data_IF_918977340798
#
_entry.id   IF_918977340798
#
_cell.length_a   1.000
_cell.length_b   1.000
_cell.length_c   1.000
_cell.angle_alpha   90.00
_cell.angle_beta   90.00
_cell.angle_gamma   90.00
#
_symmetry.space_group_name_H-M   'P 1'
#
loop_
_entity.id
_entity.type
_entity.pdbx_description
1 polymer ?
#
# COMPACT_ATOMS: atom_id res chain seq x y z
N UNK A 1 10.64 5.08 -11.96
CA UNK A 1 11.79 5.84 -12.60
C UNK A 1 12.08 6.05 -14.22
N UNK A 2 11.23 4.59 -15.06
CA UNK A 2 11.77 4.61 -16.29
C UNK A 2 10.54 4.37 -17.45
N UNK A 3 9.29 3.64 -16.70
CA UNK A 3 8.17 3.71 -17.54
C UNK A 3 7.05 4.32 -17.88
N UNK A 4 7.50 5.28 -19.06
CA UNK A 4 5.98 5.62 -20.15
C UNK A 4 6.49 5.10 -21.86
N UNK A 5 7.17 4.00 -21.97
CA UNK A 5 7.36 3.71 -23.54
C UNK A 5 7.08 2.01 -23.77
N UNK A 6 6.62 2.17 -25.26
CA UNK A 6 5.42 1.47 -25.77
C UNK A 6 6.11 -0.26 -24.96
N UNK A 7 4.90 -0.88 -25.18
CA UNK A 7 5.41 -2.23 -24.77
C UNK A 7 5.72 -3.23 -25.64
N UNK A 8 6.65 -2.77 -26.52
CA UNK A 8 7.24 -3.57 -27.90
C UNK A 8 8.54 -3.04 -27.48
N UNK A 9 9.68 -3.75 -27.30
CA UNK A 9 11.29 -3.78 -27.02
C UNK A 9 11.85 -3.65 -29.09
N UNK A 10 12.00 -2.00 -28.94
CA UNK A 10 12.59 -2.63 -30.25
C UNK A 10 14.37 -2.89 -29.78
N UNK A 11 14.85 -3.13 -30.47
CA UNK A 11 16.57 -3.43 -29.98
C UNK A 11 16.67 -2.02 -30.87
N UNK A 12 16.43 -1.65 -31.89
CA UNK A 12 17.11 -0.38 -32.70
C UNK A 12 16.68 0.87 -31.76
N UNK A 13 15.89 1.23 -30.10
CA UNK A 13 16.05 1.96 -29.70
C UNK A 13 17.77 2.38 -28.50
N UNK A 14 18.46 1.18 -28.21
CA UNK A 14 19.92 1.22 -27.65
C UNK A 14 20.25 1.81 -28.77
N UNK A 15 20.48 1.38 -30.22
CA UNK A 15 21.73 1.95 -31.30
C UNK A 15 20.88 3.74 -31.54
N UNK A 16 19.83 3.88 -31.68
CA UNK A 16 19.22 4.89 -31.77
C UNK A 16 19.68 5.96 -30.57
N UNK A 17 19.82 5.41 -29.28
CA UNK A 17 20.30 6.40 -28.27
C UNK A 17 21.48 6.23 -28.09
N UNK A 18 21.95 5.45 -28.33
CA UNK A 18 23.83 5.23 -28.78
C UNK A 18 24.20 6.65 -29.47
N UNK A 19 23.18 6.58 -30.73
CA UNK A 19 23.56 7.14 -32.24
C UNK A 19 23.46 9.42 -31.54
N UNK A 20 22.34 8.88 -31.08
CA UNK A 20 21.81 10.01 -30.51
C UNK A 20 22.76 10.40 -29.03
N UNK A 21 23.32 10.31 -28.64
CA UNK A 21 24.04 10.70 -27.44
C UNK A 21 25.29 10.87 -28.40
N UNK A 22 26.29 10.42 -29.45
CA UNK A 22 27.54 10.49 -30.56
C UNK A 22 26.78 11.92 -30.83
N UNK A 23 25.67 12.21 -31.76
CA UNK A 23 25.19 13.41 -32.24
C UNK A 23 25.16 14.40 -31.87
N UNK A 24 24.78 14.64 -30.37
CA UNK A 24 23.81 15.78 -30.12
C UNK A 24 25.25 16.57 -29.43
N UNK A 25 24.92 17.73 -29.78
CA UNK A 25 26.12 18.75 -29.57
C UNK A 25 25.36 19.67 -28.49
N UNK A 26 25.55 19.67 -27.41
CA UNK A 26 25.26 20.41 -26.20
C UNK A 26 26.31 21.73 -25.75
N UNK A 27 25.52 22.65 -25.91
CA UNK A 27 26.48 23.75 -25.68
C UNK A 27 27.41 23.68 -24.15
N UNK A 28 26.67 23.69 -23.20
CA UNK A 28 27.55 23.34 -22.58
C UNK A 28 29.00 22.33 -22.13
N UNK A 29 28.59 21.55 -22.84
CA UNK A 29 29.92 20.67 -23.23
C UNK A 29 31.04 20.91 -23.80
N UNK A 30 30.42 22.07 -25.14
CA UNK A 30 31.37 22.36 -26.08
C UNK A 30 31.89 23.52 -25.47
N UNK A 31 31.67 24.20 -24.82
CA UNK A 31 31.91 25.12 -23.78
C UNK A 31 33.11 24.70 -23.27
N UNK A 32 32.92 23.39 -22.20
CA UNK A 32 34.09 22.88 -21.28
C UNK A 32 35.33 22.43 -22.46
N UNK A 33 34.51 21.71 -23.61
CA UNK A 33 35.57 21.40 -24.33
C UNK A 33 36.85 21.90 -24.72
N UNK A 34 36.20 23.52 -25.22
CA UNK A 34 37.31 24.38 -26.01
C UNK A 34 38.29 25.36 -24.35
N UNK A 35 38.09 24.57 -23.28
CA UNK A 35 38.67 25.43 -21.70
C UNK A 35 39.66 24.66 -21.72
N UNK A 36 39.99 23.05 -22.73
CA UNK A 36 41.05 22.47 -22.91
C UNK A 36 41.83 22.02 -24.12
N UNK A 37 42.49 23.09 -24.40
CA UNK A 37 43.04 23.39 -25.97
C UNK A 37 43.61 22.16 -26.69
N UNK A 38 44.14 20.77 -25.60
CA UNK A 38 45.08 19.44 -25.89
C UNK A 38 43.51 18.75 -26.21
N UNK A 39 42.40 19.04 -26.06
CA UNK A 39 41.57 17.78 -26.09
C UNK A 39 41.18 17.43 -27.22
N UNK A 40 41.54 16.10 -28.01
CA UNK A 40 41.23 15.58 -29.77
C UNK A 40 39.79 15.26 -28.98
N UNK A 41 38.90 15.12 -30.19
CA UNK A 41 38.04 14.31 -30.62
C UNK A 41 38.52 12.88 -30.95
N UNK A 42 37.40 11.94 -30.39
CA UNK A 42 37.94 10.49 -29.91
C UNK A 42 36.60 9.58 -29.52
N UNK A 43 36.66 8.58 -29.60
CA UNK A 43 36.02 7.53 -28.82
C UNK A 43 36.50 6.69 -27.93
N UNK A 44 36.54 6.45 -27.00
CA UNK A 44 36.85 5.53 -25.74
C UNK A 44 36.01 4.59 -26.04
N UNK A 45 36.61 2.96 -25.31
CA UNK A 45 35.97 2.23 -24.91
C UNK A 45 35.14 2.38 -23.71
N UNK A 46 34.02 1.87 -24.52
CA UNK A 46 32.64 2.49 -22.99
C UNK A 46 33.14 1.97 -21.88
N UNK A 47 33.35 0.28 -21.68
CA UNK A 47 33.93 0.00 -20.23
C UNK A 47 34.83 0.57 -19.62
N UNK A 48 35.92 0.84 -21.05
CA UNK A 48 37.31 1.23 -19.81
C UNK A 48 35.99 3.33 -19.58
N UNK A 49 35.65 3.95 -20.25
CA UNK A 49 35.35 5.10 -19.73
C UNK A 49 33.88 4.69 -18.38
N UNK A 50 33.83 3.85 -18.39
CA UNK A 50 32.68 3.46 -16.89
C UNK A 50 33.34 2.91 -15.84
N UNK A 51 34.54 2.26 -16.25
CA UNK A 51 35.58 2.05 -14.75
C UNK A 51 36.23 2.88 -14.85
N UNK A 52 36.87 4.09 -15.70
CA UNK A 52 37.44 4.82 -15.07
C UNK A 52 36.50 6.18 -13.95
N UNK A 53 35.31 6.24 -14.51
CA UNK A 53 34.31 6.89 -14.01
C UNK A 53 33.92 6.37 -12.14
N UNK A 54 33.70 5.24 -12.51
CA UNK A 54 33.75 4.61 -11.17
C UNK A 54 34.95 4.93 -9.96
N UNK A 55 36.13 4.73 -10.59
CA UNK A 55 36.99 4.70 -10.00
C UNK A 55 37.10 6.45 -9.28
N UNK A 56 36.94 7.37 -10.11
CA UNK A 56 36.98 8.69 -9.61
C UNK A 56 36.09 8.66 -8.42
N UNK A 57 34.36 8.00 -9.03
CA UNK A 57 33.46 8.24 -7.90
C UNK A 57 34.20 7.57 -6.25
N UNK A 58 35.27 6.90 -6.37
CA UNK A 58 35.14 6.20 -4.45
C UNK A 58 35.83 7.44 -3.76
N UNK A 59 36.53 8.10 -4.33
CA UNK A 59 37.28 9.56 -3.60
C UNK A 59 36.21 10.56 -3.10
N UNK A 60 35.87 11.53 -3.90
CA UNK A 60 34.87 12.48 -3.73
C UNK A 60 33.11 12.69 -4.40
N UNK A 61 32.74 12.69 -3.97
CA UNK A 61 31.58 13.44 -4.64
C UNK A 61 31.78 14.85 -5.83
N UNK A 62 32.39 14.51 -6.73
CA UNK A 62 32.40 15.25 -7.86
C UNK A 62 31.28 16.18 -8.16
N UNK A 63 31.39 17.09 -8.67
CA UNK A 63 30.41 18.33 -9.50
C UNK A 63 30.67 17.71 -10.93
N UNK A 64 29.14 17.92 -11.96
CA UNK A 64 29.60 17.83 -13.07
C UNK A 64 30.58 18.00 -13.99
N UNK A 65 30.75 19.31 -13.57
CA UNK A 65 32.29 20.08 -14.13
C UNK A 65 33.55 19.28 -13.59
N UNK A 66 33.58 19.09 -12.27
CA UNK A 66 34.77 18.64 -12.10
C UNK A 66 35.51 17.26 -13.00
N UNK A 67 34.36 16.48 -12.98
CA UNK A 67 34.48 14.91 -13.49
C UNK A 67 35.01 15.21 -14.98
N UNK A 68 34.37 16.30 -15.80
CA UNK A 68 34.43 16.84 -17.55
C UNK A 68 35.99 16.74 -17.21
N UNK A 69 36.56 18.01 -16.24
CA UNK A 69 37.68 18.71 -16.21
C UNK A 69 38.41 17.81 -16.08
N UNK A 70 38.37 16.74 -15.04
CA UNK A 70 39.70 15.37 -14.50
C UNK A 70 39.43 14.63 -16.19
N UNK A 71 38.04 14.32 -16.71
CA UNK A 71 38.24 13.55 -17.78
C UNK A 71 39.08 14.15 -19.51
N UNK A 72 39.20 15.22 -19.44
CA UNK A 72 40.14 16.16 -20.36
C UNK A 72 41.28 16.16 -19.77
N UNK A 73 41.36 16.57 -18.86
CA UNK A 73 43.14 16.17 -18.47
C UNK A 73 43.79 15.14 -18.65
N UNK A 74 43.27 14.11 -18.28
CA UNK A 74 43.85 12.69 -18.02
C UNK A 74 43.61 11.77 -19.36
N UNK A 75 42.71 11.94 -19.87
CA UNK A 75 42.64 10.87 -21.08
C UNK A 75 42.50 12.32 -22.50
N UNK A 76 42.97 13.78 -22.51
CA UNK A 76 43.32 14.29 -23.72
C UNK A 76 42.16 14.29 -24.50
N UNK A 77 41.15 13.46 -24.40
CA UNK A 77 39.78 12.55 -25.30
C UNK A 77 38.72 13.64 -25.27
N UNK A 78 37.87 14.14 -26.19
CA UNK A 78 36.58 14.91 -26.05
C UNK A 78 35.11 13.86 -26.20
N UNK A 79 35.03 13.03 -25.69
CA UNK A 79 34.24 12.10 -26.25
C UNK A 79 32.97 12.25 -26.11
N UNK A 80 32.36 12.70 -26.75
CA UNK A 80 31.03 12.74 -26.66
C UNK A 80 29.85 11.98 -26.07
N UNK A 81 30.16 10.95 -26.15
CA UNK A 81 29.17 9.30 -25.46
C UNK A 81 29.35 9.89 -24.34
N UNK A 82 30.54 9.67 -23.80
CA UNK A 82 31.00 9.40 -22.11
C UNK A 82 30.37 11.30 -21.55
N UNK A 83 30.66 12.16 -22.61
CA UNK A 83 30.51 13.55 -21.66
C UNK A 83 28.93 14.06 -21.47
N UNK A 84 28.23 13.39 -22.92
CA UNK A 84 26.52 13.72 -22.70
C UNK A 84 26.15 12.52 -22.02
N UNK A 85 26.55 11.27 -21.49
CA UNK A 85 26.18 10.41 -20.46
C UNK A 85 25.59 10.70 -19.08
N UNK A 86 27.30 11.67 -19.32
CA UNK A 86 27.09 12.37 -17.44
C UNK A 86 26.40 13.56 -17.80
N UNK A 87 26.05 14.23 -18.85
CA UNK A 87 25.20 15.37 -18.58
C UNK A 87 23.59 14.43 -18.99
N UNK A 88 23.27 13.81 -18.88
CA UNK A 88 21.98 12.99 -19.36
C UNK A 88 21.60 12.84 -17.61
N UNK A 89 22.33 11.66 -17.28
CA UNK A 89 22.31 11.63 -16.13
C UNK A 89 22.08 12.38 -15.06
N UNK A 90 22.70 13.42 -15.08
CA UNK A 90 22.63 14.73 -14.12
C UNK A 90 21.49 15.26 -14.40
N UNK A 91 20.85 15.64 -15.49
CA UNK A 91 19.50 16.38 -15.53
C UNK A 91 18.79 15.19 -15.42
N UNK A 92 18.42 14.07 -16.37
CA UNK A 92 17.64 13.02 -15.96
C UNK A 92 17.55 12.73 -14.30
N UNK A 93 18.42 13.02 -13.03
CA UNK A 93 18.36 13.11 -11.47
C UNK A 93 17.42 14.05 -11.48
N UNK A 94 17.99 15.30 -11.78
CA UNK A 94 17.87 17.01 -11.14
C UNK A 94 16.32 17.07 -11.91
N UNK A 95 15.34 16.58 -13.11
CA UNK A 95 14.18 16.03 -13.20
C UNK A 95 13.32 15.42 -12.31
N UNK A 96 13.98 14.14 -12.17
CA UNK A 96 13.03 12.98 -11.23
C UNK A 96 12.99 13.43 -9.69
N UNK A 97 14.29 14.02 -8.83
CA UNK A 97 14.44 15.14 -7.95
C UNK A 97 13.32 15.53 -7.62
N UNK A 98 12.55 16.36 -8.71
CA UNK A 98 11.70 17.58 -8.34
C UNK A 98 10.42 16.85 -8.62
N UNK A 99 10.39 15.22 -9.50
CA UNK A 99 8.77 15.24 -10.14
C UNK A 99 8.27 13.87 -8.61
N UNK A 100 9.18 13.21 -8.28
CA UNK A 100 9.40 12.27 -7.77
C UNK A 100 8.71 12.66 -6.52
N UNK A 101 7.84 11.44 -5.41
CA UNK A 101 6.68 11.60 -4.87
C UNK A 101 7.25 10.61 -3.20
N UNK A 102 8.48 10.53 -3.26
CA UNK A 102 9.48 9.79 -2.36
C UNK A 102 10.19 11.37 -1.54
N UNK A 103 10.18 10.91 -0.23
CA UNK A 103 10.99 11.46 0.72
C UNK A 103 12.11 12.19 0.44
N UNK A 104 12.71 13.50 0.98
CA UNK A 104 13.69 14.51 0.24
C UNK A 104 15.20 13.45 0.82
N UNK A 105 15.02 12.88 2.26
CA UNK A 105 16.19 11.82 3.01
C UNK A 105 16.60 10.61 1.31
N UNK A 106 15.71 10.28 0.68
CA UNK A 106 15.68 8.89 0.06
C UNK A 106 16.03 9.87 -1.26
N UNK A 107 15.74 10.63 -1.78
CA UNK A 107 16.04 11.33 -3.03
C UNK A 107 17.36 12.04 -2.81
N UNK A 108 17.91 12.32 -1.98
CA UNK A 108 19.48 12.96 -1.99
C UNK A 108 20.48 11.98 -1.13
N UNK A 109 19.54 10.77 -1.11
CA UNK A 109 20.94 9.21 -1.07
C UNK A 109 21.33 8.95 -2.75
N UNK A 110 19.93 8.51 -3.15
CA UNK A 110 19.74 8.40 -5.06
C UNK A 110 20.88 9.36 -5.43
N UNK A 111 20.68 10.95 -5.65
CA UNK A 111 21.13 11.87 -6.26
C UNK A 111 22.59 11.87 -5.85
N UNK A 112 23.34 12.02 -5.16
CA UNK A 112 24.60 11.61 -4.47
C UNK A 112 25.44 10.50 -5.49
N UNK A 113 24.28 9.52 -5.89
CA UNK A 113 25.03 8.48 -6.65
C UNK A 113 24.30 8.80 -8.31
N UNK A 114 24.09 9.96 -8.43
CA UNK A 114 23.80 9.85 -10.05
C UNK A 114 24.91 9.54 -11.06
N UNK A 115 26.20 9.53 -11.10
CA UNK A 115 26.93 9.67 -11.90
C UNK A 115 27.89 7.81 -11.96
N UNK A 116 27.05 7.22 -10.46
CA UNK A 116 27.23 5.84 -10.51
C UNK A 116 26.38 5.56 -11.46
N UNK A 117 25.42 5.91 -11.58
CA UNK A 117 24.14 5.44 -12.95
C UNK A 117 24.62 6.24 -14.18
N UNK A 118 25.29 6.78 -14.08
CA UNK A 118 26.08 7.64 -15.56
C UNK A 118 27.44 6.12 -16.01
N UNK A 119 28.06 5.80 -14.85
CA UNK A 119 28.38 4.86 -15.55
C UNK A 119 28.25 3.08 -15.63
N UNK A 120 26.56 3.37 -15.36
CA UNK A 120 26.21 1.94 -15.67
C UNK A 120 25.61 1.94 -16.49
N UNK A 121 24.54 3.22 -16.88
CA UNK A 121 24.40 3.28 -17.78
C UNK A 121 25.47 3.64 -19.71
N UNK A 122 26.44 3.86 -19.54
CA UNK A 122 28.09 3.87 -20.25
C UNK A 122 27.91 2.23 -20.46
N UNK A 123 28.04 1.29 -19.53
CA UNK A 123 28.35 -0.50 -19.64
C UNK A 123 26.93 -1.19 -20.64
N UNK A 124 25.70 -0.47 -19.90
CA UNK A 124 24.40 -1.14 -19.94
C UNK A 124 23.31 -0.10 -20.39
N UNK A 125 23.34 -0.04 -21.83
CA UNK A 125 22.25 1.37 -22.43
C UNK A 125 20.68 0.62 -22.32
N UNK A 126 20.87 -0.78 -21.87
CA UNK A 126 19.63 -1.85 -21.91
C UNK A 126 18.68 -0.97 -20.85
N UNK A 127 19.44 -0.64 -19.82
CA UNK A 127 18.74 -0.05 -18.61
C UNK A 127 17.91 0.72 -18.89
N UNK A 128 18.20 1.73 -19.58
CA UNK A 128 16.96 3.02 -19.71
C UNK A 128 15.80 2.35 -20.47
N UNK A 129 15.57 1.21 -21.11
CA UNK A 129 14.34 0.88 -21.93
C UNK A 129 14.07 -0.57 -21.40
N UNK A 130 14.87 -0.99 -21.01
CA UNK A 130 14.21 -2.31 -20.70
C UNK A 130 13.95 -2.60 -19.20
N UNK A 131 12.35 -3.17 -19.01
CA UNK A 131 11.92 -2.81 -17.48
C UNK A 131 12.59 -3.66 -16.78
N UNK A 132 12.89 -4.91 -17.72
CA UNK A 132 13.39 -6.46 -16.98
C UNK A 132 14.69 -6.09 -16.14
N UNK A 133 15.43 -5.34 -16.95
CA UNK A 133 16.63 -4.74 -16.43
C UNK A 133 17.26 -4.77 -15.08
N UNK A 134 18.01 -5.47 -14.65
CA UNK A 134 18.13 -5.69 -13.11
C UNK A 134 18.24 -4.11 -12.21
N UNK A 135 18.67 -3.64 -12.68
CA UNK A 135 19.18 -1.90 -11.93
C UNK A 135 17.78 -1.26 -11.83
N UNK A 136 16.76 -1.06 -13.03
CA UNK A 136 15.36 -0.68 -13.43
C UNK A 136 14.13 -1.18 -12.65
N UNK A 137 14.26 -2.78 -12.56
CA UNK A 137 14.02 -3.02 -11.00
C UNK A 137 13.92 -3.15 -9.88
N UNK A 138 15.18 -3.02 -9.42
CA UNK A 138 15.69 -2.27 -7.93
C UNK A 138 14.79 -1.53 -7.84
N UNK A 139 15.42 -0.52 -8.18
CA UNK A 139 14.50 1.18 -8.57
C UNK A 139 13.01 1.17 -8.34
N UNK A 140 12.38 0.78 -8.86
CA UNK A 140 10.74 0.81 -9.31
C UNK A 140 10.48 -0.30 -8.14
N UNK A 141 10.94 -1.76 -7.36
CA UNK A 141 10.62 -1.81 -5.94
C UNK A 141 11.05 -1.19 -4.69
N UNK A 142 12.41 -0.38 -5.17
CA UNK A 142 12.50 0.64 -3.55
C UNK A 142 11.62 1.77 -3.81
N UNK A 143 11.49 2.24 -4.94
CA UNK A 143 10.17 3.42 -4.95
C UNK A 143 8.79 3.23 -4.71
N UNK A 144 8.38 1.54 -5.08
CA UNK A 144 7.03 1.09 -4.11
C UNK A 144 7.24 0.96 -2.96
N UNK A 145 8.32 0.26 -2.42
CA UNK A 145 8.65 0.15 -0.84
C UNK A 145 8.72 1.49 -0.27
N UNK A 146 9.42 2.63 -0.98
CA UNK A 146 9.11 3.62 -0.16
C UNK A 146 8.11 4.74 0.04
N UNK A 147 7.31 4.45 -0.79
CA UNK A 147 6.21 5.27 -1.37
C UNK A 147 5.50 5.26 -0.17
N UNK A 148 5.35 6.62 0.01
CA UNK A 148 4.23 6.82 1.47
C UNK A 148 5.14 7.03 2.71
N UNK A 149 6.40 6.77 3.00
CA UNK A 149 6.91 6.84 4.19
C UNK A 149 7.78 8.72 3.77
N UNK A 150 7.68 9.08 4.90
CA UNK A 150 8.85 10.32 5.14
C UNK A 150 9.20 10.26 6.05
N UNK A 151 10.49 11.38 6.08
CA UNK A 151 11.71 11.62 7.47
C UNK A 151 10.83 12.34 8.21
N UNK A 152 10.77 11.85 9.27
CA UNK A 152 10.08 12.59 10.62
C UNK A 152 11.09 12.62 12.00
N UNK A 153 12.82 12.56 11.51
CA UNK A 153 13.97 13.05 12.16
C UNK A 153 14.59 11.72 13.11
N UNK A 154 13.50 10.40 13.17
CA UNK A 154 13.57 9.75 14.04
C UNK A 154 14.14 8.73 12.91
N UNK A 155 15.24 7.18 13.34
CA UNK A 155 15.77 6.55 12.53
C UNK A 155 14.47 5.83 11.57
N UNK A 156 14.89 5.63 10.44
CA UNK A 156 14.37 5.26 9.53
C UNK A 156 14.01 3.89 9.91
N UNK A 157 12.41 3.36 9.65
CA UNK A 157 12.03 1.68 9.69
C UNK A 157 12.74 1.46 8.81
N UNK A 158 12.98 -0.52 9.28
CA UNK A 158 13.70 -1.50 8.62
C UNK A 158 13.32 -2.03 7.58
N UNK A 159 12.81 -1.75 7.17
CA UNK A 159 11.96 -1.77 5.76
C UNK A 159 12.68 -0.54 4.91
N UNK A 160 12.61 0.27 5.14
CA UNK A 160 13.47 1.82 4.58
C UNK A 160 15.31 1.75 4.80
N UNK A 161 15.65 1.24 5.79
CA UNK A 161 17.01 1.38 6.25
C UNK A 161 17.30 0.13 5.66
N UNK A 162 17.18 -0.99 5.64
CA UNK A 162 17.77 -2.50 5.00
C UNK A 162 17.92 -2.11 3.54
N UNK A 163 16.82 -1.68 2.81
CA UNK A 163 17.44 -2.09 1.35
C UNK A 163 17.62 -0.71 0.49
N UNK A 164 17.53 0.49 1.41
CA UNK A 164 18.68 1.68 0.92
C UNK A 164 19.42 1.13 1.04
N UNK A 165 20.17 0.73 2.38
CA UNK A 165 21.26 0.66 2.41
C UNK A 165 22.13 -0.50 1.68
N UNK A 166 21.50 -1.38 1.75
CA UNK A 166 21.89 -2.60 0.50
C UNK A 166 22.00 -1.73 -0.46
N UNK A 167 21.30 -1.03 -1.44
CA UNK A 167 21.31 -0.86 -2.49
C UNK A 167 22.05 0.25 -2.60
N UNK A 168 22.46 1.07 -1.33
CA UNK A 168 23.68 2.25 -1.29
C UNK A 168 25.28 1.68 -2.07
N UNK A 169 25.28 0.41 -1.03
CA UNK A 169 26.31 -0.23 -0.60
C UNK A 169 26.63 -0.96 -2.17
N UNK A 170 25.60 -1.21 -2.78
CA UNK A 170 25.93 -1.90 -4.16
C UNK A 170 26.21 -0.94 -4.84
N UNK A 171 25.56 0.85 -5.24
CA UNK A 171 26.44 1.58 -5.70
C UNK A 171 27.65 2.13 -5.63
N UNK A 172 28.25 2.18 -4.16
CA UNK A 172 29.71 2.50 -3.61
C UNK A 172 30.24 1.30 -3.68
N UNK A 173 30.46 0.21 -4.31
CA UNK A 173 30.90 -1.16 -4.59
C UNK A 173 31.87 -1.17 -6.15
N UNK A 174 32.56 -1.16 -5.87
CA UNK A 174 33.62 -1.14 -7.85
C UNK A 174 32.78 -2.47 -8.38
N UNK A 175 32.38 -3.28 -7.84
CA UNK A 175 31.92 -4.45 -8.81
C UNK A 175 30.06 -3.92 -9.21
N UNK A 176 29.32 -2.53 -9.20
CA UNK A 176 28.17 -2.45 -9.59
C UNK A 176 28.50 -2.66 -11.44
N UNK A 177 29.32 -2.53 -11.70
CA UNK A 177 28.99 -3.16 -13.41
C UNK A 177 28.88 -4.78 -13.69
N UNK A 178 29.12 -5.29 -12.34
CA UNK A 178 29.12 -7.00 -12.56
C UNK A 178 27.95 -7.47 -12.65
N UNK A 179 27.77 -8.31 -13.66
CA UNK A 179 25.87 -8.44 -13.74
C UNK A 179 25.92 -9.57 -12.84
N UNK A 180 26.69 -10.62 -12.38
CA UNK A 180 26.47 -11.26 -11.43
C UNK A 180 26.30 -10.87 -9.79
N UNK A 181 26.99 -9.82 -9.78
CA UNK A 181 26.67 -8.94 -7.98
C UNK A 181 25.55 -8.12 -8.15
N UNK A 182 25.34 -7.53 -9.25
CA UNK A 182 23.76 -7.38 -9.68
C UNK A 182 22.47 -7.74 -9.35
N UNK A 183 22.77 -9.04 -9.98
CA UNK A 183 21.53 -10.01 -9.66
C UNK A 183 21.37 -10.26 -8.52
N UNK A 184 22.19 -10.46 -7.76
CA UNK A 184 22.55 -10.76 -6.21
C UNK A 184 21.71 -9.97 -5.41
N UNK A 185 21.78 -8.60 -5.82
CA UNK A 185 21.47 -7.36 -5.15
C UNK A 185 20.22 -7.14 -5.28
N UNK A 186 19.56 -7.39 -6.61
CA UNK A 186 18.13 -7.56 -6.88
C UNK A 186 17.94 -8.83 -6.08
N UNK A 187 17.83 -9.94 -6.18
CA UNK A 187 17.39 -10.83 -5.09
C UNK A 187 17.46 -10.45 -3.76
N UNK A 188 18.48 -9.77 -3.21
CA UNK A 188 18.33 -9.35 -1.67
C UNK A 188 17.29 -8.11 -1.24
N UNK A 189 16.97 -7.27 -2.70
CA UNK A 189 15.96 -6.17 -2.52
C UNK A 189 14.73 -6.82 -3.04
N UNK A 190 14.35 -7.84 -3.32
CA UNK A 190 13.36 -8.59 -3.85
C UNK A 190 12.33 -9.33 -2.42
N UNK A 191 13.53 -9.96 -1.97
CA UNK A 191 13.13 -10.66 -0.72
C UNK A 191 12.96 -9.38 0.22
N UNK A 192 13.31 -8.63 0.40
CA UNK A 192 12.67 -7.59 1.15
C UNK A 192 11.20 -6.94 1.08
N UNK A 193 11.33 -6.39 -0.35
CA UNK A 193 9.79 -6.13 -0.77
C UNK A 193 8.60 -7.17 -0.72
N UNK A 194 9.04 -8.42 -0.98
CA UNK A 194 8.05 -9.45 -0.53
C UNK A 194 7.94 -9.28 0.69
N UNK A 195 8.28 -9.33 1.28
CA UNK A 195 8.25 -10.05 2.87
C UNK A 195 7.82 -8.48 3.50
N UNK A 196 7.81 -7.32 3.20
CA UNK A 196 7.29 -5.73 3.15
C UNK A 196 5.94 -6.27 2.78
N UNK A 197 5.70 -6.37 1.47
CA UNK A 197 4.24 -6.71 0.43
C UNK A 197 3.12 -7.63 1.56
N UNK A 198 3.83 -8.93 1.94
CA UNK A 198 2.98 -9.89 2.75
C UNK A 198 2.52 -9.14 3.91
N UNK A 199 3.48 -8.45 4.81
CA UNK A 199 2.94 -7.70 5.84
C UNK A 199 2.05 -6.48 5.44
N UNK A 200 2.27 -5.80 4.82
CA UNK A 200 1.01 -5.09 4.13
C UNK A 200 -0.52 -5.37 4.30
N UNK A 201 -0.25 -6.67 3.11
CA UNK A 201 -1.63 -7.29 2.91
C UNK A 201 -2.15 -7.91 3.94
N UNK A 202 -1.11 -8.59 5.07
CA UNK A 202 -2.31 -8.60 6.23
C UNK A 202 -2.35 -7.85 7.33
N UNK A 203 -1.53 -7.04 7.09
CA UNK A 203 -2.23 -5.47 8.18
C UNK A 203 -3.55 -4.90 7.72
N UNK A 204 -3.15 -4.82 6.14
CA UNK A 204 -4.69 -4.59 5.32
C UNK A 204 -6.07 -5.23 5.87
N UNK A 205 -5.97 -6.55 5.54
CA UNK A 205 -6.61 -7.61 5.91
C UNK A 205 -7.23 -7.37 7.14
N UNK A 206 -6.12 -7.27 8.05
CA UNK A 206 -6.79 -7.12 9.80
C UNK A 206 -7.86 -5.78 10.18
N UNK A 207 -7.32 -4.53 9.32
CA UNK A 207 -8.02 -3.40 9.45
C UNK A 207 -9.73 -3.59 8.84
N UNK A 208 -9.54 -4.07 7.56
CA UNK A 208 -10.89 -4.58 6.69
C UNK A 208 -11.51 -5.08 7.32
N UNK A 209 -10.98 -6.40 7.90
CA UNK A 209 -12.08 -7.33 8.98
C UNK A 209 -12.54 -6.92 10.12
N UNK A 210 -11.52 -5.74 10.76
CA UNK A 210 -11.96 -5.06 12.02
C UNK A 210 -12.70 -4.06 12.01
N UNK A 211 -12.71 -3.41 10.83
CA UNK A 211 -13.91 -2.30 9.98
C UNK A 211 -15.11 -3.06 9.92
N UNK A 212 -15.49 -4.03 9.19
CA UNK A 212 -16.55 -4.73 8.74
C UNK A 212 -17.26 -5.05 10.24
N UNK A 213 -16.45 -5.92 11.21
CA UNK A 213 -16.90 -6.12 12.22
C UNK A 213 -17.56 -5.02 12.92
N UNK A 214 -16.89 -3.72 13.02
CA UNK A 214 -17.54 -2.70 13.80
C UNK A 214 -18.88 -2.38 12.94
N UNK A 215 -18.65 -1.95 11.63
CA UNK A 215 -19.89 -1.87 10.71
C UNK A 215 -21.12 -3.35 10.78
N UNK A 216 -20.63 -4.47 11.17
CA UNK A 216 -21.51 -5.34 11.13
C UNK A 216 -22.59 -5.28 12.73
N UNK A 217 -21.66 -5.09 13.58
CA UNK A 217 -21.70 -4.98 15.27
C UNK A 217 -22.70 -3.35 15.09
N UNK A 218 -22.29 -2.54 14.48
CA UNK A 218 -23.96 -1.20 14.61
C UNK A 218 -24.12 -1.41 13.74
N UNK A 219 -24.83 -2.03 12.60
CA UNK A 219 -25.83 -2.33 12.12
C UNK A 219 -26.61 -3.41 12.70
N UNK A 220 -26.19 -4.32 13.31
CA UNK A 220 -26.78 -5.10 14.09
C UNK A 220 -27.69 -4.02 15.36
N UNK A 221 -26.66 -3.65 16.27
CA UNK A 221 -27.28 -2.97 17.08
C UNK A 221 -28.87 -2.25 16.68
N UNK A 222 -28.92 -1.55 15.52
CA UNK A 222 -29.36 -0.11 15.30
C UNK A 222 -30.64 -1.38 14.76
N UNK A 223 -30.64 -2.30 13.98
CA UNK A 223 -31.47 -3.24 13.59
C UNK A 223 -32.78 -3.66 15.10
N UNK A 224 -31.88 -3.78 16.07
CA UNK A 224 -32.44 -4.59 16.94
C UNK A 224 -32.90 -2.92 17.78
N UNK A 225 -32.74 -2.47 17.67
CA UNK A 225 -33.07 -0.84 18.20
C UNK A 225 -34.99 -0.08 17.47
N UNK A 226 -34.54 -0.54 16.37
CA UNK A 226 -35.08 -0.54 15.68
C UNK A 226 -37.12 -1.28 15.25
N UNK A 227 -36.32 -2.79 15.98
CA UNK A 227 -37.52 -3.60 15.87
C UNK A 227 -37.95 -3.66 17.20
N UNK A 228 -37.55 -3.29 18.71
CA UNK A 228 -38.16 -2.63 19.70
C UNK A 228 -38.57 -1.31 19.66
N UNK A 229 -38.07 -0.40 19.00
CA UNK A 229 -38.70 1.10 18.92
C UNK A 229 -40.25 1.23 17.62
N UNK A 230 -40.25 0.36 16.67
CA UNK A 230 -41.27 -0.25 16.25
C UNK A 230 -42.69 -0.56 16.68
N UNK A 231 -42.15 -2.32 17.59
CA UNK A 231 -42.99 -2.75 18.61
C UNK A 231 -43.72 -1.49 19.92
N UNK A 232 -43.04 -0.21 20.34
CA UNK A 232 -43.10 -0.12 21.15
C UNK A 232 -43.71 1.53 20.50
N UNK A 233 -44.17 1.70 19.50
CA UNK A 233 -45.14 2.64 18.57
C UNK A 233 -46.81 2.90 19.12
N UNK A 234 -47.07 1.43 19.86
CA UNK A 234 -48.50 1.30 20.40
C UNK A 234 -48.64 1.63 22.09
N UNK A 235 -49.54 1.59 22.65
CA UNK A 235 -49.65 1.69 24.03
C UNK A 235 -49.64 0.41 24.17
N UNK A 236 -48.74 -0.40 25.23
CA UNK A 236 -48.35 -1.20 25.70
C UNK A 236 -47.93 -1.61 27.42
N UNK A 237 -48.25 -2.70 28.09
CA UNK A 237 -48.63 -2.55 29.68
C UNK A 237 -46.84 -2.93 29.76
N UNK A 238 -46.74 -2.03 31.31
CA UNK A 238 -45.45 -1.92 31.90
C UNK A 238 -44.43 -2.73 31.85
N UNK A 239 -45.15 -4.27 31.99
CA UNK A 239 -44.32 -5.26 32.43
C UNK A 239 -43.68 -6.03 30.77
N UNK A 240 -44.34 -5.66 29.87
CA UNK A 240 -43.62 -6.06 28.73
C UNK A 240 -42.95 -5.07 28.01
N UNK A 241 -43.31 -3.39 28.70
CA UNK A 241 -41.89 -2.47 28.13
C UNK A 241 -40.76 -2.63 28.93
N UNK A 242 -40.75 -3.29 30.07
CA UNK A 242 -39.29 -3.31 30.92
C UNK A 242 -38.56 -4.14 30.14
N UNK A 243 -39.47 -5.38 29.78
CA UNK A 243 -39.26 -6.65 28.82
C UNK A 243 -38.27 -6.29 27.38
N UNK A 244 -38.86 -5.67 26.93
CA UNK A 244 -38.66 -5.55 25.46
C UNK A 244 -37.37 -4.59 25.50
N UNK A 245 -37.76 -3.58 26.12
CA UNK A 245 -36.38 -2.67 26.52
C UNK A 245 -34.94 -3.29 27.08
N UNK A 246 -35.41 -4.03 27.55
CA UNK A 246 -33.77 -4.53 28.63
C UNK A 246 -33.58 -5.98 28.08
N UNK A 247 -33.95 -7.58 29.00
CA UNK A 247 -33.35 -8.68 28.51
C UNK A 247 -33.71 -8.83 27.11
N UNK A 248 -34.86 -8.41 26.49
CA UNK A 248 -35.17 -8.96 24.90
C UNK A 248 -34.47 -8.11 24.01
N UNK A 249 -34.07 -7.17 23.81
CA UNK A 249 -33.01 -5.69 23.19
C UNK A 249 -31.89 -6.95 23.27
N UNK A 250 -31.59 -6.48 24.12
CA UNK A 250 -29.95 -8.06 24.33
C UNK A 250 -29.89 -9.04 23.37
N UNK A 251 -31.39 -9.71 23.99
CA UNK A 251 -31.47 -11.20 23.05
C UNK A 251 -31.59 -10.68 21.49
N UNK A 252 -31.82 -9.65 21.56
CA UNK A 252 -31.79 -8.99 19.32
C UNK A 252 -30.67 -8.75 18.99
N UNK A 253 -30.02 -7.94 19.66
CA UNK A 253 -28.63 -7.22 19.66
C UNK A 253 -27.77 -8.70 19.20
N UNK A 254 -28.18 -9.69 20.08
CA UNK A 254 -26.81 -10.98 20.15
C UNK A 254 -27.29 -11.98 18.87
N UNK A 255 -28.48 -12.26 18.53
CA UNK A 255 -28.78 -12.86 17.48
C UNK A 255 -28.94 -12.23 16.09
N UNK A 256 -29.23 -10.53 16.88
CA UNK A 256 -28.62 -10.43 14.99
C UNK A 256 -27.25 -10.19 14.97
N UNK A 257 -26.32 -10.10 15.60
CA UNK A 257 -24.82 -9.67 15.54
C UNK A 257 -24.32 -11.12 15.34
N UNK A 258 -25.32 -12.41 15.97
CA UNK A 258 -24.49 -13.59 15.55
C UNK A 258 -24.93 -14.08 13.71
N UNK A 259 -26.20 -13.76 13.30
CA UNK A 259 -27.13 -14.68 12.51
C UNK A 259 -27.34 -13.19 11.38
N UNK A 260 -27.03 -12.03 11.25
CA UNK A 260 -28.05 -10.82 10.69
C UNK A 260 -29.51 -10.64 11.17
N UNK A 261 -29.56 -9.63 10.78
CA UNK A 261 -31.34 -9.32 10.84
C UNK A 261 -32.46 -9.83 9.85
N UNK A 262 -31.81 -10.53 9.26
CA UNK A 262 -32.45 -11.08 7.82
C UNK A 262 -32.61 -12.28 7.64
N UNK A 263 -32.04 -12.96 8.69
CA UNK A 263 -32.01 -14.52 8.53
C UNK A 263 -33.00 -15.28 9.40
N UNK A 264 -32.63 -16.10 8.92
CA UNK A 264 -33.76 -17.05 9.26
C UNK A 264 -34.58 -16.73 11.00
N UNK A 265 -33.18 -16.73 11.62
CA UNK A 265 -33.46 -16.46 13.22
C UNK A 265 -33.41 -15.36 13.45
N UNK A 266 -33.29 -14.01 12.87
CA UNK A 266 -33.44 -12.89 13.10
C UNK A 266 -35.02 -12.18 12.63
N UNK A 267 -35.30 -13.08 11.39
CA UNK A 267 -37.05 -12.87 10.89
C UNK A 267 -38.10 -13.76 12.09
N UNK A 268 -37.40 -14.47 12.74
CA UNK A 268 -38.39 -15.07 13.46
C UNK A 268 -38.24 -14.35 15.12
N UNK A 269 -37.01 -14.03 15.53
CA UNK A 269 -37.30 -12.91 16.71
C UNK A 269 -37.72 -11.80 16.34
N UNK A 270 -38.08 -11.12 15.44
CA UNK A 270 -38.57 -10.07 14.77
C UNK A 270 -40.19 -10.45 14.88
N UNK A 271 -40.34 -11.39 14.01
CA UNK A 271 -41.77 -11.63 14.23
C UNK A 271 -42.48 -11.68 16.12
N UNK A 272 -41.80 -12.58 16.74
CA UNK A 272 -42.50 -12.25 17.64
C UNK A 272 -42.37 -11.33 18.71
N UNK A 273 -41.30 -10.37 18.62
CA UNK A 273 -41.44 -8.86 18.85
C UNK A 273 -42.62 -8.18 18.78
N UNK A 274 -42.92 -8.69 17.26
CA UNK A 274 -44.18 -7.87 16.84
C UNK A 274 -45.57 -8.68 17.36
N UNK A 275 -45.47 -9.81 17.44
CA UNK A 275 -46.37 -10.69 18.33
C UNK A 275 -46.72 -10.43 19.52
N UNK A 276 -45.89 -9.71 20.40
CA UNK A 276 -45.91 -9.73 21.40
C UNK A 276 -46.95 -8.32 21.78
N UNK A 277 -46.37 -7.15 20.51
CA UNK A 277 -47.12 -6.09 20.92
C UNK A 277 -48.29 -5.98 20.36
N UNK A 278 -48.54 -6.83 19.16
CA UNK A 278 -49.48 -7.27 18.79
C UNK A 278 -50.72 -7.87 19.16
N UNK A 279 -50.56 -9.05 20.48
CA UNK A 279 -51.48 -9.44 21.29
C UNK A 279 -51.74 -8.50 22.53
N UNK A 280 -51.39 -7.30 22.80
CA UNK A 280 -51.40 -6.23 23.98
C UNK A 280 -52.83 -5.60 23.43
N UNK A 281 -52.62 -5.21 22.26
CA UNK A 281 -53.73 -4.35 21.05
C UNK A 281 -55.01 -4.62 21.30
N UNK A 282 -55.96 -3.73 21.66
CA UNK A 282 -57.26 -4.36 21.71
C UNK A 282 -57.63 -4.10 19.94
N UNK A 283 -58.40 -5.40 19.68
CA UNK A 283 -58.44 -5.69 18.53
C UNK A 283 -60.07 -6.00 18.21
N UNK A 284 -60.66 -6.04 17.01
CA UNK A 284 -61.73 -6.75 16.49
C UNK A 284 -62.05 -7.71 16.68
N UNK A 285 -63.64 -8.37 17.30
CA UNK A 285 -64.11 -9.29 17.64
C UNK A 285 -63.65 -10.82 16.86
N UNK A 286 -63.48 -10.69 15.97
CA UNK A 286 -62.89 -11.30 14.88
C UNK A 286 -61.23 -11.98 15.02
N UNK A 287 -60.84 -11.17 15.40
CA UNK A 287 -59.48 -11.29 15.61
C UNK A 287 -58.94 -12.23 17.05
N UNK A 288 -60.14 -12.15 18.22
CA UNK A 288 -60.37 -12.49 19.19
C UNK A 288 -59.62 -14.38 19.41
N UNK A 289 -60.15 -14.88 18.78
CA UNK A 289 -59.82 -16.43 18.43
C UNK A 289 -58.38 -16.62 18.40
N UNK A 290 -57.80 -15.42 17.31
CA UNK A 290 -55.95 -15.77 16.63
C UNK A 290 -55.40 -15.34 18.26
N UNK A 291 -56.01 -14.39 18.54
CA UNK A 291 -54.91 -13.43 20.12
C UNK A 291 -55.32 -14.77 21.16
N UNK A 292 -55.89 -15.25 21.73
CA UNK A 292 -56.02 -16.13 22.35
C UNK A 292 -55.00 -17.64 22.46
N UNK A 293 -55.16 -18.00 20.71
CA UNK A 293 -53.85 -18.96 20.44
C UNK A 293 -52.39 -18.25 20.35
N UNK A 294 -52.37 -17.33 19.94
CA UNK A 294 -51.12 -16.66 20.08
C UNK A 294 -50.76 -17.02 21.39
N UNK A 295 -51.48 -15.69 22.55
CA UNK A 295 -51.14 -16.14 23.88
C UNK A 295 -50.38 -17.32 24.41
N UNK A 296 -51.33 -18.61 23.94
CA UNK A 296 -50.89 -19.92 24.26
C UNK A 296 -49.52 -20.60 23.90
N UNK A 297 -49.28 -19.69 23.47
CA UNK A 297 -47.54 -20.44 22.45
C UNK A 297 -46.59 -19.80 22.76
N UNK A 298 -46.67 -17.89 22.48
CA UNK A 298 -45.71 -17.25 22.53
C UNK A 298 -44.90 -17.59 23.54
N UNK A 299 -44.81 -17.62 24.74
CA UNK A 299 -44.37 -18.21 25.78
C UNK A 299 -42.99 -19.32 25.22
N UNK A 300 -44.01 -19.96 25.06
CA UNK A 300 -43.05 -21.87 24.68
C UNK A 300 -42.01 -21.09 23.04
N UNK A 301 -42.98 -20.47 22.49
CA UNK A 301 -41.81 -20.07 21.24
C UNK A 301 -40.86 -18.67 21.81
N UNK A 302 -40.83 -17.91 22.23
CA UNK A 302 -39.86 -16.96 23.25
C UNK A 302 -38.81 -17.33 23.74
N UNK A 303 -39.09 -18.80 24.17
CA UNK A 303 -37.95 -19.42 25.12
C UNK A 303 -36.49 -19.75 24.53
N UNK A 304 -36.97 -19.75 23.56
CA UNK A 304 -35.25 -20.77 22.92
C UNK A 304 -34.80 -19.89 21.99
N UNK A 305 -35.24 -18.08 22.06
CA UNK A 305 -35.02 -16.90 21.53
C UNK A 305 -34.26 -15.93 22.47
N UNK A 306 -34.82 -16.33 23.86
CA UNK A 306 -34.36 -15.83 24.93
C UNK A 306 -33.06 -15.78 25.45
N UNK A 307 -31.82 -15.86 24.47
CA UNK A 307 -30.30 -16.09 24.62
C UNK A 307 -29.59 -15.47 25.45
N UNK A 308 -30.00 -13.86 26.19
CA UNK A 308 -29.25 -12.95 26.81
C UNK A 308 -28.92 -13.23 28.60
N UNK A 309 -30.20 -14.29 28.43
CA UNK A 309 -30.35 -14.96 30.18
C UNK A 309 -30.04 -16.29 30.13
N UNK A 310 -29.67 -16.47 28.96
CA UNK A 310 -28.89 -18.12 29.13
C UNK A 310 -27.84 -18.41 30.72
N UNK A 311 -27.42 -17.55 30.87
CA UNK A 311 -26.23 -17.91 31.64
C UNK A 311 -27.18 -17.36 33.04
N UNK A 312 -28.43 -16.74 33.22
CA UNK A 312 -28.77 -16.72 34.43
C UNK A 312 -30.04 -17.35 34.54
N UNK A 313 -30.18 -18.67 34.44
CA UNK A 313 -31.46 -19.28 34.18
C UNK A 313 -32.80 -18.94 35.52
N UNK A 314 -32.52 -18.35 36.43
CA UNK A 314 -33.19 -17.94 37.76
C UNK A 314 -33.57 -16.66 37.34
N UNK A 315 -33.86 -15.72 36.22
CA UNK A 315 -33.90 -14.50 36.16
C UNK A 315 -34.34 -14.66 34.88
N UNK A 316 -34.34 -15.73 34.28
CA UNK A 316 -34.88 -16.24 32.96
C UNK A 316 -36.72 -16.66 33.40
N UNK A 317 -36.28 -17.29 34.04
CA UNK A 317 -37.50 -17.90 34.54
C UNK A 317 -38.50 -17.00 35.42
N UNK A 318 -37.64 -15.93 36.06
CA UNK A 318 -38.51 -14.89 37.07
C UNK A 318 -39.35 -14.11 36.01
N UNK A 319 -38.59 -13.55 34.32
CA UNK A 319 -38.91 -12.66 33.67
C UNK A 319 -40.17 -13.17 32.58
N UNK A 320 -40.41 -14.85 32.45
CA UNK A 320 -41.22 -15.54 32.01
C UNK A 320 -42.73 -16.07 33.35
N UNK A 321 -42.41 -16.22 33.89
CA UNK A 321 -43.07 -15.73 35.07
C UNK A 321 -44.07 -14.40 34.90
N UNK A 322 -43.49 -13.34 35.26
CA UNK A 322 -43.78 -12.05 35.03
C UNK A 322 -44.69 -11.85 33.67
N UNK A 323 -44.01 -12.34 32.28
CA UNK A 323 -44.74 -12.53 31.37
C UNK A 323 -46.02 -13.10 31.72
N UNK A 324 -46.17 -14.14 31.68
CA UNK A 324 -47.11 -15.52 31.99
C UNK A 324 -48.85 -14.25 32.72
N UNK A 325 -47.93 -14.01 33.68
CA UNK A 325 -49.08 -12.51 34.84
C UNK A 325 -50.07 -11.86 34.44
#
# INVERSE_FOLDING_TARGET
MLAQVDPEYDPSYVQRFSQALMRVVLPDIDQQIRRVPDARPGDVDRHDAARWLIECLRHEEPSFNALIAAWLRERKIADRTFLNTLWWTDKRFEIWTRHSRLDDFIKRAFARRRFVFAAILLEYMEFVFEDDHALARMIELLENLFQGWQDTGDAPPAYIHTPLKRFGEFLDDPRCLDVAFREQVLADIESAWQKESERRRKLEQRLMDSERGLDEAWYSQNAALHCVNEALRAPIPKVLFEFLTGPWLDSLRLTFLDSGPQSKRGRIVHALTQNLTWMCRNRPESDRQRQLSLCARILDDLEPHFISLDHLPDQKIEWMDRLQA
#
